data_IF_399928224238
#
_entry.id   IF_399928224238
#
_cell.length_a   1.000
_cell.length_b   1.000
_cell.length_c   1.000
_cell.angle_alpha   90.00
_cell.angle_beta   90.00
_cell.angle_gamma   90.00
#
_symmetry.space_group_name_H-M   'P 1'
#
loop_
_entity.id
_entity.type
_entity.pdbx_description
1 polymer ?
#
# COMPACT_ATOMS: atom_id res chain seq x y z
N UNK A 1 4.27 -37.01 42.87
CA UNK A 1 3.05 -36.75 42.82
C UNK A 1 1.98 -35.49 42.55
N UNK A 2 2.01 -35.24 41.61
CA UNK A 2 0.73 -34.42 40.56
C UNK A 2 0.60 -35.08 39.31
N UNK A 3 -0.68 -35.87 39.32
CA UNK A 3 -1.29 -36.36 38.29
C UNK A 3 -1.25 -35.52 37.28
N UNK A 4 -0.78 -35.89 35.79
CA UNK A 4 -1.29 -35.63 34.27
C UNK A 4 -2.89 -35.31 34.35
N UNK A 5 -3.87 -34.10 34.10
CA UNK A 5 -5.23 -34.40 34.24
C UNK A 5 -5.29 -35.01 32.29
N UNK A 6 -6.62 -35.29 32.54
CA UNK A 6 -7.42 -36.12 31.32
C UNK A 6 -8.17 -34.91 30.17
N UNK A 7 -8.09 -35.43 29.35
CA UNK A 7 -8.89 -34.64 28.00
C UNK A 7 -10.52 -34.70 28.12
N UNK A 8 -11.15 -33.64 27.99
CA UNK A 8 -12.37 -33.66 28.06
C UNK A 8 -12.99 -34.70 26.95
N UNK A 9 -14.33 -35.56 27.29
CA UNK A 9 -15.06 -35.73 26.48
C UNK A 9 -15.84 -35.34 25.29
N UNK A 10 -15.74 -36.21 24.27
CA UNK A 10 -16.39 -36.22 23.13
C UNK A 10 -18.19 -36.47 23.11
N UNK A 11 -19.45 -35.27 23.02
CA UNK A 11 -20.82 -34.92 22.93
C UNK A 11 -21.05 -36.22 22.25
N UNK A 12 -22.17 -37.18 22.66
CA UNK A 12 -22.53 -38.66 22.29
C UNK A 12 -23.37 -38.14 21.25
N UNK A 13 -23.66 -39.18 20.58
CA UNK A 13 -24.42 -39.53 18.70
C UNK A 13 -25.66 -39.09 18.48
N UNK A 14 -25.85 -38.46 17.50
CA UNK A 14 -27.09 -37.85 16.89
C UNK A 14 -27.45 -39.47 16.06
N UNK A 15 -28.57 -39.62 16.41
CA UNK A 15 -29.19 -41.00 15.85
C UNK A 15 -29.85 -40.99 14.59
N UNK A 16 -29.72 -42.18 13.71
CA UNK A 16 -29.44 -42.66 12.46
C UNK A 16 -31.39 -42.92 12.13
N UNK A 17 -31.83 -41.37 11.55
CA UNK A 17 -33.54 -41.79 11.22
C UNK A 17 -33.04 -41.85 9.39
N UNK A 18 -33.37 -42.75 9.22
CA UNK A 18 -34.87 -43.13 8.40
C UNK A 18 -34.47 -43.02 6.73
N UNK A 19 -34.14 -43.48 5.71
CA UNK A 19 -34.80 -44.63 5.29
C UNK A 19 -36.64 -43.72 5.21
N UNK A 20 -36.76 -43.47 4.28
CA UNK A 20 -38.12 -43.33 2.99
C UNK A 20 -37.08 -43.32 1.75
N UNK A 21 -37.29 -44.63 1.17
CA UNK A 21 -37.16 -45.00 -0.35
C UNK A 21 -38.41 -44.70 -1.27
N UNK A 22 -39.12 -43.51 -1.45
CA UNK A 22 -39.82 -43.14 -2.48
C UNK A 22 -39.83 -43.45 -3.79
N UNK A 23 -39.69 -44.60 -3.93
CA UNK A 23 -39.60 -44.77 -5.69
C UNK A 23 -40.32 -43.59 -6.89
N UNK A 24 -39.02 -42.94 -7.46
CA UNK A 24 -39.46 -42.06 -8.83
C UNK A 24 -39.03 -43.22 -9.86
N UNK A 25 -40.21 -43.16 -10.55
CA UNK A 25 -40.51 -44.38 -11.73
C UNK A 25 -39.31 -43.44 -12.90
N UNK A 26 -38.63 -44.24 -13.18
CA UNK A 26 -37.70 -44.24 -14.15
C UNK A 26 -38.76 -43.95 -15.55
N UNK A 27 -38.89 -42.86 -15.58
CA UNK A 27 -39.59 -42.15 -16.74
C UNK A 27 -38.59 -42.25 -17.98
N UNK A 28 -38.34 -43.31 -18.88
CA UNK A 28 -37.22 -42.77 -20.25
C UNK A 28 -37.78 -42.16 -21.13
N UNK A 29 -36.38 -40.89 -21.40
CA UNK A 29 -36.86 -40.06 -22.26
C UNK A 29 -37.46 -40.42 -23.23
N UNK A 30 -39.00 -40.56 -23.68
CA UNK A 30 -39.38 -40.22 -25.26
C UNK A 30 -38.40 -39.40 -26.26
N UNK A 31 -38.29 -40.18 -27.08
CA UNK A 31 -37.84 -39.18 -28.19
C UNK A 31 -38.52 -37.97 -28.06
N UNK A 32 -38.13 -36.99 -28.12
CA UNK A 32 -38.75 -35.93 -28.32
C UNK A 32 -38.76 -35.51 -29.77
N UNK A 33 -39.92 -35.09 -30.26
CA UNK A 33 -40.02 -34.77 -31.60
C UNK A 33 -39.38 -33.77 -32.32
N UNK A 34 -38.56 -34.21 -33.52
CA UNK A 34 -37.34 -33.31 -34.21
C UNK A 34 -38.98 -32.45 -34.60
N UNK A 35 -38.65 -31.40 -33.79
CA UNK A 35 -39.49 -29.90 -34.22
C UNK A 35 -38.23 -29.40 -34.68
N UNK A 36 -37.70 -30.15 -35.90
CA UNK A 36 -37.25 -28.84 -37.02
C UNK A 36 -38.02 -27.70 -37.25
N UNK A 37 -37.63 -26.82 -36.04
CA UNK A 37 -38.00 -25.42 -36.41
C UNK A 37 -37.09 -25.62 -37.76
N UNK A 38 -37.74 -24.93 -38.87
CA UNK A 38 -37.34 -24.01 -40.24
C UNK A 38 -36.29 -23.05 -39.69
N UNK A 39 -35.01 -23.64 -39.24
CA UNK A 39 -33.75 -22.74 -39.52
C UNK A 39 -33.79 -22.20 -40.81
N UNK A 40 -34.20 -21.16 -40.97
CA UNK A 40 -34.28 -20.34 -42.39
C UNK A 40 -32.56 -20.51 -42.24
N UNK A 41 -31.97 -21.07 -42.84
CA UNK A 41 -30.46 -21.12 -43.64
C UNK A 41 -29.94 -19.95 -43.96
N UNK A 42 -29.82 -18.67 -42.94
CA UNK A 42 -29.00 -17.69 -43.87
C UNK A 42 -28.36 -18.02 -44.51
N UNK A 43 -28.04 -18.09 -45.75
CA UNK A 43 -27.10 -18.49 -46.80
C UNK A 43 -25.74 -17.05 -46.30
N UNK A 44 -25.31 -16.58 -45.27
CA UNK A 44 -24.55 -16.48 -44.47
C UNK A 44 -23.24 -17.02 -45.45
N UNK A 45 -22.68 -16.43 -46.15
CA UNK A 45 -20.89 -16.71 -46.57
C UNK A 45 -20.13 -17.72 -45.38
N UNK A 46 -20.07 -18.76 -45.45
CA UNK A 46 -18.94 -19.02 -44.16
C UNK A 46 -17.57 -18.35 -43.35
N UNK A 47 -17.54 -17.26 -44.30
CA UNK A 47 -16.78 -16.51 -44.06
C UNK A 47 -16.96 -15.40 -42.65
N UNK A 48 -18.13 -14.98 -42.74
CA UNK A 48 -18.79 -13.76 -42.14
C UNK A 48 -19.14 -15.03 -40.88
N UNK A 49 -20.05 -16.02 -41.16
CA UNK A 49 -20.61 -17.11 -39.84
C UNK A 49 -19.78 -17.39 -38.88
N UNK A 50 -18.50 -17.45 -39.25
CA UNK A 50 -17.10 -17.79 -38.89
C UNK A 50 -16.65 -16.30 -38.17
N UNK A 51 -16.37 -15.54 -38.46
CA UNK A 51 -16.13 -14.42 -37.96
C UNK A 51 -17.04 -13.64 -36.75
N UNK A 52 -18.38 -14.13 -36.86
CA UNK A 52 -19.46 -13.43 -35.90
C UNK A 52 -19.79 -14.37 -34.85
N UNK A 53 -19.40 -16.02 -35.12
CA UNK A 53 -19.92 -16.87 -34.35
C UNK A 53 -18.92 -16.65 -33.34
N UNK A 54 -20.25 -16.43 -31.78
CA UNK A 54 -19.85 -16.62 -30.51
C UNK A 54 -19.23 -17.85 -30.00
N UNK A 55 -19.77 -19.25 -30.32
CA UNK A 55 -20.33 -20.25 -29.68
C UNK A 55 -19.17 -21.27 -30.11
N UNK A 56 -18.41 -21.03 -31.22
CA UNK A 56 -17.11 -21.88 -31.74
C UNK A 56 -16.16 -21.83 -30.68
N UNK A 57 -15.77 -23.72 -30.18
CA UNK A 57 -14.16 -24.36 -29.96
C UNK A 57 -13.32 -24.61 -30.94
N UNK A 58 -12.02 -24.25 -30.31
CA UNK A 58 -10.93 -24.74 -30.98
C UNK A 58 -10.87 -25.93 -31.53
N UNK A 59 -11.41 -27.24 -31.09
CA UNK A 59 -10.93 -28.32 -32.03
C UNK A 59 -12.46 -28.47 -33.21
N UNK A 60 -13.56 -27.53 -33.29
CA UNK A 60 -14.63 -27.44 -34.31
C UNK A 60 -13.40 -26.88 -35.35
N UNK A 61 -12.92 -25.23 -35.48
CA UNK A 61 -12.52 -25.04 -35.81
C UNK A 61 -11.09 -25.62 -36.49
N UNK A 62 -10.49 -26.55 -35.73
CA UNK A 62 -9.37 -27.41 -36.30
C UNK A 62 -9.94 -28.54 -37.53
N UNK A 63 -10.94 -28.89 -37.18
CA UNK A 63 -12.37 -29.75 -37.85
C UNK A 63 -11.97 -29.00 -39.14
N UNK A 64 -12.69 -28.02 -39.21
CA UNK A 64 -13.05 -27.13 -40.08
C UNK A 64 -11.85 -26.37 -41.18
N UNK A 65 -11.00 -26.31 -40.27
CA UNK A 65 -9.44 -25.86 -40.80
C UNK A 65 -9.28 -27.05 -41.67
N UNK A 66 -8.95 -28.16 -41.29
CA UNK A 66 -8.62 -29.29 -42.30
C UNK A 66 -9.42 -30.17 -43.01
N UNK A 67 -10.83 -29.97 -43.05
CA UNK A 67 -11.75 -30.29 -44.13
C UNK A 67 -11.14 -28.88 -45.59
N UNK A 68 -11.44 -27.75 -45.12
CA UNK A 68 -11.26 -26.59 -46.22
C UNK A 68 -10.16 -26.52 -46.36
N UNK A 69 -8.58 -27.42 -46.17
CA UNK A 69 -7.30 -27.45 -46.31
C UNK A 69 -7.08 -28.63 -47.28
N UNK A 70 -7.62 -29.63 -47.16
CA UNK A 70 -8.25 -30.81 -47.83
C UNK A 70 -8.95 -30.45 -48.98
N UNK A 71 -9.95 -29.68 -49.45
CA UNK A 71 -10.79 -28.87 -50.85
C UNK A 71 -9.99 -28.14 -51.50
N UNK A 72 -8.86 -27.17 -50.75
CA UNK A 72 -8.14 -25.75 -51.38
C UNK A 72 -6.64 -26.59 -51.84
N UNK A 73 -6.39 -27.76 -51.60
CA UNK A 73 -5.09 -28.13 -52.09
C UNK A 73 -5.29 -28.33 -53.74
N UNK A 74 -6.21 -29.72 -53.92
CA UNK A 74 -6.28 -29.85 -55.55
C UNK A 74 -6.37 -28.50 -56.48
N UNK A 75 -7.38 -27.35 -56.09
CA UNK A 75 -7.29 -26.30 -56.58
C UNK A 75 -5.78 -25.35 -56.85
N UNK A 76 -5.03 -25.83 -56.13
CA UNK A 76 -3.67 -25.02 -55.73
C UNK A 76 -3.15 -25.77 -56.81
N UNK A 77 -2.92 -26.92 -56.62
CA UNK A 77 -2.31 -27.50 -57.88
C UNK A 77 -2.61 -27.62 -59.48
N UNK A 78 -3.67 -27.36 -59.36
CA UNK A 78 -3.97 -27.32 -60.86
C UNK A 78 -4.08 -25.65 -60.95
N UNK A 79 -3.47 -24.78 -60.32
CA UNK A 79 -3.32 -23.66 -61.03
C UNK A 79 -4.32 -22.63 -61.00
N UNK A 80 -5.75 -23.04 -60.14
CA UNK A 80 -7.00 -22.46 -59.55
C UNK A 80 -6.76 -21.23 -58.91
N UNK A 81 -5.90 -21.51 -58.42
CA UNK A 81 -5.08 -20.53 -57.09
C UNK A 81 -6.05 -18.74 -57.43
N UNK A 82 -6.17 -18.41 -58.53
CA UNK A 82 -6.83 -17.42 -59.03
C UNK A 82 -8.20 -16.97 -59.29
N UNK A 83 -9.00 -17.50 -59.44
CA UNK A 83 -10.64 -18.30 -59.52
C UNK A 83 -10.67 -17.68 -57.98
N UNK A 84 -12.13 -16.79 -58.33
CA UNK A 84 -12.96 -16.12 -57.24
C UNK A 84 -12.93 -16.91 -55.99
N UNK A 85 -13.63 -18.23 -56.15
CA UNK A 85 -14.18 -19.31 -55.65
C UNK A 85 -12.83 -19.38 -54.69
N UNK A 86 -11.66 -19.60 -55.45
CA UNK A 86 -10.59 -20.31 -54.95
C UNK A 86 -9.75 -18.76 -53.78
N UNK A 87 -9.81 -17.97 -54.20
CA UNK A 87 -9.58 -16.52 -53.26
C UNK A 87 -10.18 -16.49 -52.09
N UNK A 88 -12.00 -16.80 -52.04
CA UNK A 88 -12.60 -16.92 -51.39
C UNK A 88 -12.71 -17.88 -50.47
N UNK A 89 -12.20 -18.83 -50.89
CA UNK A 89 -11.96 -20.24 -50.15
C UNK A 89 -10.55 -19.87 -49.37
N UNK A 90 -9.55 -19.87 -49.91
CA UNK A 90 -8.50 -19.03 -49.21
C UNK A 90 -7.96 -18.31 -48.22
N UNK A 91 -9.14 -17.21 -48.33
CA UNK A 91 -9.52 -16.22 -47.42
C UNK A 91 -10.40 -17.06 -45.97
N UNK A 92 -11.31 -17.66 -46.30
CA UNK A 92 -12.32 -18.43 -45.09
C UNK A 92 -11.44 -19.31 -44.69
N UNK A 93 -10.38 -19.91 -45.28
CA UNK A 93 -9.07 -20.98 -44.30
C UNK A 93 -8.12 -20.16 -43.66
N UNK A 94 -8.14 -18.74 -43.75
CA UNK A 94 -7.27 -17.91 -43.37
C UNK A 94 -8.07 -17.60 -42.25
N UNK A 95 -8.96 -16.92 -42.14
CA UNK A 95 -10.07 -16.58 -41.15
C UNK A 95 -10.48 -18.10 -39.77
N UNK A 96 -10.77 -19.11 -40.03
CA UNK A 96 -10.84 -19.87 -39.57
C UNK A 96 -9.55 -20.75 -39.13
N UNK A 97 -8.42 -20.23 -39.16
CA UNK A 97 -6.68 -20.59 -39.04
C UNK A 97 -6.77 -19.70 -37.82
N UNK A 98 -6.49 -18.03 -37.97
CA UNK A 98 -6.45 -17.23 -37.04
C UNK A 98 -7.43 -17.37 -35.92
N UNK A 99 -8.81 -17.61 -36.06
CA UNK A 99 -10.05 -17.88 -35.26
C UNK A 99 -9.57 -18.78 -34.08
N UNK A 100 -8.96 -20.04 -34.67
CA UNK A 100 -8.63 -20.89 -33.94
C UNK A 100 -7.22 -20.81 -33.11
N UNK A 101 -6.51 -20.18 -33.85
CA UNK A 101 -5.38 -19.83 -32.75
C UNK A 101 -5.64 -19.11 -31.49
N UNK A 102 -6.46 -18.21 -31.79
CA UNK A 102 -7.26 -17.21 -30.93
C UNK A 102 -7.80 -18.11 -30.28
N UNK A 103 -8.72 -19.02 -30.36
CA UNK A 103 -9.04 -19.51 -28.97
C UNK A 103 -8.52 -20.35 -28.60
N UNK A 104 -7.45 -21.20 -28.92
CA UNK A 104 -6.51 -22.69 -28.49
C UNK A 104 -5.71 -21.28 -27.20
N UNK A 105 -5.47 -20.00 -27.50
CA UNK A 105 -4.92 -18.89 -26.45
C UNK A 105 -5.63 -18.93 -25.64
N UNK A 106 -7.05 -18.50 -25.59
CA UNK A 106 -8.08 -18.54 -24.30
C UNK A 106 -8.45 -19.85 -23.86
N UNK A 107 -8.63 -20.87 -24.47
CA UNK A 107 -9.08 -21.86 -23.67
C UNK A 107 -7.44 -22.35 -22.72
N UNK A 108 -6.78 -22.14 -23.32
CA UNK A 108 -5.34 -22.47 -22.54
C UNK A 108 -4.67 -21.51 -21.29
N UNK A 109 -5.42 -20.06 -21.26
CA UNK A 109 -5.10 -19.15 -20.72
C UNK A 109 -6.22 -19.76 -19.03
N UNK A 110 -7.75 -20.11 -19.72
CA UNK A 110 -8.48 -20.55 -18.99
C UNK A 110 -8.14 -21.67 -17.72
N UNK A 111 -7.46 -22.44 -18.87
CA UNK A 111 -7.08 -23.76 -18.12
C UNK A 111 -6.30 -23.42 -17.32
N UNK A 112 -5.19 -22.55 -17.01
CA UNK A 112 -4.07 -22.34 -16.29
C UNK A 112 -4.31 -21.41 -15.39
N UNK A 113 -5.19 -20.53 -15.99
CA UNK A 113 -6.07 -19.61 -14.25
C UNK A 113 -7.22 -20.46 -13.80
N UNK A 114 -7.72 -20.84 -14.07
CA UNK A 114 -8.92 -22.39 -13.01
C UNK A 114 -8.10 -23.20 -12.15
N UNK A 115 -6.36 -23.63 -12.80
CA UNK A 115 -5.39 -24.54 -12.39
C UNK A 115 -5.48 -23.37 -10.74
N UNK A 116 -5.04 -22.49 -10.85
CA UNK A 116 -3.92 -21.45 -10.16
C UNK A 116 -5.09 -20.84 -9.51
N UNK A 117 -6.35 -20.76 -9.50
CA UNK A 117 -7.61 -20.61 -8.82
C UNK A 117 -7.65 -21.65 -7.56
N UNK A 118 -7.63 -22.72 -8.21
CA UNK A 118 -7.56 -24.43 -7.16
C UNK A 118 -6.82 -24.23 -6.24
N UNK A 119 -5.43 -23.80 -6.97
CA UNK A 119 -4.56 -23.59 -5.72
C UNK A 119 -4.80 -22.05 -4.95
N UNK A 120 -5.11 -21.18 -4.76
CA UNK A 120 -5.41 -19.85 -3.93
C UNK A 120 -5.22 -19.75 -2.93
N UNK A 121 -5.74 -20.90 -1.89
CA UNK A 121 -5.60 -20.93 -0.33
C UNK A 121 -3.91 -20.95 -0.03
N UNK A 122 -3.25 -21.76 -0.71
CA UNK A 122 -2.06 -22.14 -0.85
C UNK A 122 -1.20 -20.52 -1.13
N UNK A 123 -1.51 -20.25 -2.93
CA UNK A 123 -0.86 -18.75 -2.81
C UNK A 123 -1.52 -17.34 -1.87
N UNK A 124 -2.53 -17.71 -1.12
CA UNK A 124 -2.60 -16.75 0.09
C UNK A 124 -1.33 -16.63 0.94
N UNK A 125 -1.46 -18.11 1.82
CA UNK A 125 -0.38 -18.32 2.47
C UNK A 125 1.06 -18.20 2.40
N UNK A 126 1.53 -18.36 0.92
CA UNK A 126 2.62 -17.94 0.38
C UNK A 126 2.75 -16.36 0.38
N UNK A 127 2.32 -15.25 0.09
CA UNK A 127 1.53 -14.25 -0.22
C UNK A 127 2.08 -13.64 1.05
N UNK A 128 0.90 -14.12 2.13
CA UNK A 128 1.46 -13.12 3.30
C UNK A 128 2.85 -13.82 4.24
N UNK A 129 3.61 -14.79 3.94
CA UNK A 129 4.68 -15.56 4.30
C UNK A 129 5.83 -14.58 3.27
N UNK A 130 5.35 -14.04 2.38
CA UNK A 130 6.51 -13.06 1.62
C UNK A 130 7.38 -14.47 0.85
N UNK A 131 6.88 -15.71 0.31
CA UNK A 131 7.69 -17.09 -0.07
C UNK A 131 7.52 -16.85 -1.51
N UNK A 132 7.29 -15.75 -2.25
CA UNK A 132 7.09 -15.41 -3.74
C UNK A 132 6.16 -14.57 -4.44
N UNK A 133 6.32 -14.38 -5.85
CA UNK A 133 5.26 -14.37 -6.66
C UNK A 133 3.91 -15.17 -6.73
N UNK A 134 2.61 -13.89 -6.82
CA UNK A 134 1.49 -14.62 -7.39
C UNK A 134 1.71 -15.32 -8.34
N UNK A 135 1.40 -16.80 -8.83
CA UNK A 135 1.20 -17.27 -10.18
C UNK A 135 0.77 -15.93 -11.50
N UNK A 136 1.63 -16.55 -12.57
CA UNK A 136 1.92 -15.33 -13.77
C UNK A 136 0.32 -15.86 -14.58
N UNK A 137 -0.34 -16.86 -14.46
CA UNK A 137 -1.79 -17.31 -15.11
C UNK A 137 -2.62 -16.05 -14.21
N UNK A 138 -2.52 -15.79 -13.18
CA UNK A 138 -4.11 -14.82 -12.01
C UNK A 138 -3.33 -13.37 -12.93
N UNK A 139 -2.31 -13.11 -13.36
CA UNK A 139 -2.15 -11.73 -13.56
C UNK A 139 -2.09 -11.16 -15.04
N UNK A 140 -3.06 -9.90 -15.12
CA UNK A 140 -3.09 -9.34 -16.30
C UNK A 140 -4.38 -9.71 -17.16
N UNK A 141 -5.18 -10.09 -16.83
CA UNK A 141 -5.95 -11.31 -17.55
C UNK A 141 -6.73 -9.78 -18.25
N UNK A 142 -7.07 -8.87 -17.99
CA UNK A 142 -7.49 -7.65 -18.37
C UNK A 142 -6.55 -7.06 -19.83
N UNK A 143 -5.40 -7.28 -19.71
CA UNK A 143 -4.54 -6.97 -20.61
C UNK A 143 -4.74 -8.18 -21.60
N UNK A 144 -4.93 -9.66 -21.11
CA UNK A 144 -4.79 -10.46 -22.19
C UNK A 144 -6.09 -10.58 -22.98
N UNK A 145 -7.95 -10.08 -22.44
CA UNK A 145 -8.20 -9.91 -22.86
C UNK A 145 -8.79 -8.68 -23.81
N UNK A 146 -7.99 -7.96 -23.63
CA UNK A 146 -7.64 -6.68 -24.19
C UNK A 146 -6.76 -6.87 -26.19
N UNK A 147 -5.90 -7.78 -25.63
CA UNK A 147 -5.18 -8.32 -26.88
C UNK A 147 -5.78 -9.56 -27.45
N UNK A 148 -6.55 -10.11 -27.47
CA UNK A 148 -7.52 -11.15 -27.82
C UNK A 148 -8.44 -10.70 -28.06
N UNK A 149 -9.52 -9.54 -28.07
CA UNK A 149 -10.44 -9.17 -28.53
C UNK A 149 -10.26 -7.91 -29.85
N UNK A 150 -11.51 -8.10 -30.61
CA UNK A 150 -11.48 -7.13 -31.70
C UNK A 150 -11.40 -5.91 -31.21
N UNK A 151 -10.97 -4.59 -32.11
CA UNK A 151 -10.92 -3.61 -31.53
C UNK A 151 -11.70 -2.46 -32.35
N UNK A 152 -12.96 -1.89 -31.90
CA UNK A 152 -13.49 -1.63 -32.45
C UNK A 152 -14.99 -1.92 -32.73
N UNK A 153 -15.43 -2.83 -32.57
CA UNK A 153 -16.84 -3.46 -32.55
C UNK A 153 -16.44 -5.01 -33.01
N UNK A 154 -17.66 -5.22 -34.21
CA UNK A 154 -17.71 -6.73 -34.19
C UNK A 154 -16.38 -7.00 -35.51
N UNK A 155 -15.45 -7.97 -35.46
CA UNK A 155 -14.80 -7.92 -36.60
C UNK A 155 -15.05 -8.25 -38.25
N UNK A 156 -16.96 -8.75 -38.23
CA UNK A 156 -17.88 -8.71 -39.06
C UNK A 156 -17.54 -7.38 -40.37
N UNK A 157 -18.00 -6.53 -39.48
CA UNK A 157 -17.93 -4.93 -39.88
C UNK A 157 -16.05 -4.10 -40.09
N UNK A 158 -15.03 -4.90 -39.54
CA UNK A 158 -13.90 -4.39 -39.76
C UNK A 158 -13.50 -4.50 -41.38
N UNK A 159 -12.82 -3.32 -41.71
CA UNK A 159 -12.27 -3.12 -42.86
C UNK A 159 -11.69 -4.31 -43.41
N UNK A 160 -11.92 -4.97 -44.33
CA UNK A 160 -11.14 -6.06 -45.38
C UNK A 160 -10.29 -5.51 -46.69
N UNK A 161 -10.04 -4.40 -47.04
CA UNK A 161 -9.55 -3.98 -48.08
C UNK A 161 -8.30 -4.62 -48.49
N UNK A 162 -7.63 -4.59 -47.31
CA UNK A 162 -6.11 -5.24 -47.05
C UNK A 162 -6.51 -6.46 -46.06
N UNK A 163 -6.67 -7.71 -46.69
CA UNK A 163 -6.69 -8.84 -46.08
C UNK A 163 -5.64 -9.05 -45.30
N UNK A 164 -4.51 -9.29 -45.87
CA UNK A 164 -3.42 -9.62 -44.69
C UNK A 164 -3.29 -8.92 -43.38
N UNK A 165 -3.27 -7.56 -43.59
CA UNK A 165 -3.92 -7.10 -42.40
C UNK A 165 -4.67 -7.31 -41.57
N UNK A 166 -5.90 -7.83 -42.21
CA UNK A 166 -7.24 -7.93 -41.43
C UNK A 166 -6.80 -9.26 -40.64
N UNK A 167 -6.53 -10.06 -41.30
CA UNK A 167 -6.34 -11.56 -40.55
C UNK A 167 -5.09 -11.80 -39.45
N UNK A 168 -4.41 -10.89 -39.62
CA UNK A 168 -2.71 -10.62 -38.59
C UNK A 168 -3.62 -9.81 -37.43
N UNK A 169 -4.44 -8.55 -37.85
CA UNK A 169 -4.92 -8.09 -36.49
C UNK A 169 -6.07 -8.30 -35.80
N UNK A 170 -7.23 -8.69 -36.69
CA UNK A 170 -8.38 -9.66 -36.15
C UNK A 170 -8.11 -9.75 -34.76
N UNK A 171 -9.45 -9.90 -33.81
CA UNK A 171 -9.53 -10.19 -32.58
C UNK A 171 -10.89 -11.35 -32.41
N UNK A 172 -10.88 -11.88 -31.14
CA UNK A 172 -12.74 -12.06 -31.09
C UNK A 172 -13.80 -11.30 -31.25
N UNK A 173 -14.52 -11.47 -31.08
CA UNK A 173 -15.88 -10.75 -30.64
C UNK A 173 -15.69 -10.82 -28.66
N UNK A 174 -16.20 -9.37 -28.77
CA UNK A 174 -16.53 -9.03 -26.82
C UNK A 174 -17.83 -9.87 -26.78
N UNK A 175 -18.57 -10.18 -27.59
CA UNK A 175 -19.34 -11.08 -26.66
C UNK A 175 -19.06 -12.91 -27.20
N UNK A 176 -17.88 -12.77 -27.18
CA UNK A 176 -17.74 -14.39 -27.45
C UNK A 176 -17.48 -15.37 -25.85
N UNK A 177 -18.17 -16.17 -26.01
CA UNK A 177 -18.02 -17.02 -24.72
C UNK A 177 -16.93 -17.21 -23.94
N UNK A 178 -15.65 -18.06 -24.80
CA UNK A 178 -14.49 -17.74 -23.58
C UNK A 178 -14.57 -16.37 -23.21
N UNK A 179 -14.18 -15.40 -24.31
CA UNK A 179 -13.95 -13.70 -23.60
C UNK A 179 -14.65 -13.75 -22.23
N UNK A 180 -15.78 -13.51 -22.13
CA UNK A 180 -16.76 -13.50 -21.33
C UNK A 180 -16.45 -14.28 -19.70
N UNK A 181 -16.01 -15.80 -19.99
CA UNK A 181 -16.17 -16.33 -18.84
C UNK A 181 -14.64 -16.24 -18.37
N UNK A 182 -13.84 -15.45 -19.30
CA UNK A 182 -12.54 -15.62 -18.42
C UNK A 182 -12.93 -14.50 -17.77
N UNK A 183 -13.46 -13.18 -18.22
CA UNK A 183 -13.89 -12.02 -17.49
C UNK A 183 -14.46 -12.02 -16.20
N UNK A 184 -15.58 -13.33 -16.47
CA UNK A 184 -16.39 -13.60 -15.18
C UNK A 184 -15.24 -14.37 -13.98
N UNK A 185 -14.64 -15.36 -14.51
CA UNK A 185 -13.40 -15.58 -13.97
C UNK A 185 -13.06 -14.87 -12.79
N UNK A 186 -12.20 -13.84 -13.42
CA UNK A 186 -11.12 -12.36 -13.21
C UNK A 186 -12.34 -11.65 -12.30
N UNK A 187 -13.62 -11.70 -12.60
CA UNK A 187 -13.95 -10.86 -11.77
C UNK A 187 -14.46 -11.83 -10.53
N UNK A 188 -14.79 -12.42 -10.80
CA UNK A 188 -14.74 -13.64 -8.99
C UNK A 188 -13.94 -14.10 -8.35
N UNK A 189 -12.12 -14.20 -9.01
CA UNK A 189 -11.23 -14.55 -8.19
C UNK A 189 -10.73 -12.46 -7.89
N UNK A 190 -10.86 -11.88 -8.36
CA UNK A 190 -10.95 -10.10 -7.92
C UNK A 190 -11.90 -10.38 -6.85
N UNK A 191 -12.58 -10.28 -6.79
CA UNK A 191 -13.72 -10.30 -5.35
C UNK A 191 -13.36 -10.62 -4.35
N UNK A 192 -13.08 -12.42 -4.42
CA UNK A 192 -12.62 -13.05 -3.69
C UNK A 192 -11.00 -12.88 -2.70
N UNK A 193 -10.30 -12.43 -3.89
CA UNK A 193 -8.75 -11.79 -2.98
C UNK A 193 -9.01 -10.47 -2.39
N UNK A 194 -10.11 -9.88 -2.74
CA UNK A 194 -9.75 -8.22 -2.41
C UNK A 194 -10.88 -8.31 -0.91
N UNK A 195 -11.91 -9.95 -1.08
CA UNK A 195 -12.27 -10.12 0.89
C UNK A 195 -11.17 -11.16 1.42
N UNK A 196 -10.52 -11.59 0.84
CA UNK A 196 -9.56 -12.33 1.79
C UNK A 196 -8.58 -11.41 2.06
N UNK A 197 -8.14 -10.44 1.60
CA UNK A 197 -7.36 -9.38 1.99
C UNK A 197 -7.82 -8.45 2.76
N UNK A 198 -9.34 -8.29 2.90
CA UNK A 198 -10.02 -7.31 4.25
C UNK A 198 -10.02 -8.43 5.62
N UNK A 199 -10.45 -9.79 5.15
CA UNK A 199 -10.46 -10.04 6.78
C UNK A 199 -8.94 -10.19 6.93
N UNK A 200 -7.88 -10.48 6.52
CA UNK A 200 -6.85 -10.24 7.02
C UNK A 200 -6.34 -9.07 7.25
N UNK A 201 -6.71 -7.93 6.89
CA UNK A 201 -6.81 -6.81 7.17
C UNK A 201 -7.52 -6.24 8.63
N UNK A 202 -8.63 -7.10 8.95
CA UNK A 202 -9.25 -7.09 10.28
C UNK A 202 -9.03 -7.83 10.69
N UNK A 203 -8.09 -9.05 10.48
CA UNK A 203 -7.07 -9.94 11.63
C UNK A 203 -5.93 -8.94 12.47
N UNK A 204 -5.51 -8.28 11.71
CA UNK A 204 -4.04 -6.97 12.25
C UNK A 204 -2.84 -7.83 11.48
N UNK A 205 -3.24 -9.01 10.42
CA UNK A 205 -2.12 -9.43 9.59
C UNK A 205 -1.03 -7.96 9.06
N UNK A 206 0.37 -8.37 8.71
CA UNK A 206 0.85 -7.64 8.66
C UNK A 206 0.82 -6.59 7.34
N UNK A 207 0.30 -5.33 7.24
CA UNK A 207 0.23 -4.11 6.61
C UNK A 207 0.92 -4.59 4.86
N UNK A 208 2.18 -5.50 4.75
CA UNK A 208 2.64 -5.29 3.55
C UNK A 208 2.05 -6.63 2.96
N UNK A 209 2.17 -7.83 3.70
CA UNK A 209 0.99 -8.83 3.64
C UNK A 209 -0.03 -8.84 2.46
N UNK A 210 -1.07 -7.72 3.37
CA UNK A 210 -1.91 -7.49 2.85
C UNK A 210 -1.91 -6.15 1.70
N UNK A 211 -1.18 -5.89 1.59
CA UNK A 211 -0.84 -4.73 0.38
C UNK A 211 -0.80 -5.59 -0.92
N UNK A 212 0.13 -6.82 -0.27
CA UNK A 212 0.24 -7.62 -1.57
C UNK A 212 -1.12 -8.38 -2.05
N UNK A 213 -1.24 -8.65 -1.18
CA UNK A 213 -2.92 -9.21 -1.84
C UNK A 213 -4.05 -8.24 -2.51
N UNK A 214 -4.02 -7.36 -2.25
CA UNK A 214 -5.17 -6.04 -2.92
C UNK A 214 -3.46 -5.95 -4.27
N UNK A 215 -2.58 -5.80 -4.30
CA UNK A 215 -1.95 -5.55 -5.29
C UNK A 215 -2.40 -6.53 -6.64
N UNK A 216 -2.83 -8.00 -6.27
CA UNK A 216 -2.86 -8.97 -6.57
C UNK A 216 -4.22 -9.20 -7.34
N UNK A 217 -5.31 -8.83 -6.07
CA UNK A 217 -6.72 -8.44 -6.70
C UNK A 217 -7.21 -6.95 -8.08
N UNK A 218 -6.04 -5.99 -7.85
CA UNK A 218 -5.94 -5.03 -8.41
C UNK A 218 -5.24 -5.08 -10.11
N UNK A 219 -4.37 -6.81 -9.69
CA UNK A 219 -4.16 -6.67 -11.18
C UNK A 219 -4.70 -7.45 -11.87
N UNK A 220 -5.61 -8.42 -11.83
CA UNK A 220 -6.43 -9.41 -12.40
C UNK A 220 -7.60 -8.97 -13.55
N UNK A 221 -7.89 -7.83 -13.06
CA UNK A 221 -8.91 -6.93 -13.97
C UNK A 221 -8.11 -5.63 -14.11
N UNK A 222 -7.30 -5.00 -13.38
CA UNK A 222 -7.14 -3.82 -13.40
C UNK A 222 -8.02 -2.99 -12.48
N UNK A 223 -8.87 -3.41 -12.08
CA UNK A 223 -9.45 -2.50 -11.30
C UNK A 223 -8.97 -2.40 -9.99
N UNK A 224 -8.73 -0.54 -9.62
CA UNK A 224 -8.29 -0.25 -8.09
C UNK A 224 -9.71 0.13 -7.48
N UNK A 225 -10.87 0.02 -7.99
CA UNK A 225 -11.94 0.57 -7.37
C UNK A 225 -12.92 -0.22 -7.11
N UNK A 226 -12.59 -1.60 -6.70
CA UNK A 226 -13.52 -2.95 -6.01
C UNK A 226 -14.22 -2.10 -5.02
N UNK A 227 -15.00 -2.52 -4.28
CA UNK A 227 -15.56 -1.84 -2.85
C UNK A 227 -15.05 -2.67 -1.79
N UNK A 228 -15.04 -3.59 -1.73
CA UNK A 228 -13.76 -4.53 -0.76
C UNK A 228 -11.97 -4.30 -0.56
N UNK A 229 -11.67 -3.53 -2.08
CA UNK A 229 -10.22 -3.15 -2.47
C UNK A 229 -10.09 -1.82 -1.10
N UNK A 230 -11.33 -0.75 -2.04
CA UNK A 230 -11.57 0.44 -1.04
C UNK A 230 -11.57 0.25 0.32
N UNK A 231 -12.63 -0.56 1.10
CA UNK A 231 -12.68 -0.85 2.26
C UNK A 231 -11.76 -1.58 3.00
N UNK A 232 -10.63 -2.15 2.41
CA UNK A 232 -9.79 -2.93 2.98
C UNK A 232 -8.54 -1.78 3.34
N UNK A 233 -8.40 -1.14 2.21
CA UNK A 233 -7.57 0.38 2.42
C UNK A 233 -7.79 1.32 3.42
N UNK A 234 -8.98 1.74 3.20
CA UNK A 234 -9.50 2.37 4.89
C UNK A 234 -9.49 1.73 6.09
N UNK A 235 -9.76 -0.01 6.55
CA UNK A 235 -9.20 -0.11 7.49
C UNK A 235 -7.71 -0.31 7.60
N UNK A 236 -6.93 -0.17 6.57
CA UNK A 236 -4.96 -0.03 6.51
C UNK A 236 -4.69 1.04 6.64
N UNK A 237 -5.85 1.95 6.94
CA UNK A 237 -5.39 3.49 6.51
C UNK A 237 -5.55 4.06 8.56
N UNK A 238 -6.58 3.08 8.75
CA UNK A 238 -6.91 3.25 10.09
C UNK A 238 -6.16 2.48 11.07
N UNK A 239 -5.80 1.99 10.51
CA UNK A 239 -4.64 0.78 11.33
C UNK A 239 -3.30 1.38 11.71
N UNK A 240 -2.95 1.67 10.21
CA UNK A 240 -1.72 2.49 10.00
C UNK A 240 -1.81 3.94 11.05
N UNK A 241 -2.57 4.69 11.19
CA UNK A 241 -2.95 5.82 11.51
C UNK A 241 -2.86 5.40 13.23
N UNK A 242 -3.65 4.42 14.13
CA UNK A 242 -3.95 4.28 15.46
C UNK A 242 -2.18 3.82 15.83
N UNK A 243 -1.30 3.07 14.91
CA UNK A 243 0.09 2.58 15.31
C UNK A 243 0.78 3.76 15.66
N UNK A 244 0.94 4.96 14.53
CA UNK A 244 1.53 5.98 14.37
C UNK A 244 1.44 6.59 16.09
N UNK A 245 -0.05 6.73 16.18
CA UNK A 245 -0.24 7.19 17.88
C UNK A 245 0.06 6.14 18.86
N UNK A 246 -0.28 5.24 18.61
CA UNK A 246 0.36 4.47 20.28
C UNK A 246 1.58 4.43 19.86
N UNK A 247 2.69 4.34 19.06
CA UNK A 247 3.74 4.31 18.72
C UNK A 247 4.49 6.10 19.49
N UNK A 248 3.63 7.35 19.18
CA UNK A 248 3.78 8.39 19.82
C UNK A 248 3.62 9.07 20.84
N UNK A 249 2.60 7.95 21.41
CA UNK A 249 2.32 7.58 23.02
C UNK A 249 3.40 7.07 23.50
N UNK A 250 4.66 6.17 23.28
CA UNK A 250 5.04 5.39 23.41
C UNK A 250 6.57 6.05 23.61
N UNK A 251 6.69 6.65 22.42
CA UNK A 251 7.90 8.11 22.83
C UNK A 251 7.88 9.07 23.60
N UNK A 252 6.29 9.79 23.49
CA UNK A 252 6.36 10.56 25.07
C UNK A 252 6.72 9.95 26.01
N UNK A 253 5.99 8.75 26.33
CA UNK A 253 6.26 8.36 27.77
C UNK A 253 7.66 7.67 28.22
N UNK A 254 8.51 7.54 27.14
CA UNK A 254 9.49 7.33 27.67
C UNK A 254 10.52 8.78 27.70
N UNK A 255 10.48 9.52 26.98
CA UNK A 255 10.99 10.85 27.07
C UNK A 255 10.55 11.56 28.45
N UNK A 256 9.07 11.45 28.78
CA UNK A 256 9.00 11.85 30.36
C UNK A 256 10.04 11.19 31.93
N UNK A 257 9.54 9.97 31.45
CA UNK A 257 10.77 9.26 31.71
C UNK A 257 12.22 9.28 32.09
N UNK A 258 12.50 9.93 31.06
CA UNK A 258 14.03 10.53 30.71
C UNK A 258 13.84 11.91 31.45
N UNK A 259 13.06 12.19 31.66
CA UNK A 259 12.91 13.88 31.96
C UNK A 259 13.19 13.71 33.54
N UNK A 260 12.28 12.98 34.34
CA UNK A 260 12.16 12.44 35.59
C UNK A 260 13.16 12.63 36.22
N UNK A 261 13.82 10.95 35.64
CA UNK A 261 14.73 10.21 35.91
C UNK A 261 16.45 11.66 36.06
N UNK A 262 16.51 12.40 34.98
CA UNK A 262 17.73 13.41 35.07
C UNK A 262 17.46 14.98 35.84
N UNK A 263 18.54 15.21 36.23
CA UNK A 263 18.54 16.63 37.15
C UNK A 263 18.74 18.16 36.30
N UNK A 264 19.39 17.46 34.93
CA UNK A 264 19.75 18.63 34.08
C UNK A 264 18.59 18.09 32.84
N UNK A 265 18.14 19.72 32.44
CA UNK A 265 17.26 19.74 31.28
C UNK A 265 17.59 19.23 29.62
N UNK A 266 16.30 18.05 29.66
CA UNK A 266 17.23 17.13 28.71
C UNK A 266 16.10 17.64 27.25
N UNK A 267 16.26 18.67 26.39
CA UNK A 267 15.96 19.32 25.55
C UNK A 267 16.33 18.30 24.02
N UNK A 268 17.39 17.84 23.90
CA UNK A 268 17.84 17.04 22.53
C UNK A 268 17.36 15.64 22.75
N UNK A 269 16.74 15.07 24.10
CA UNK A 269 15.41 14.00 24.42
C UNK A 269 13.98 14.10 23.19
N UNK A 270 13.90 15.56 23.86
CA UNK A 270 12.58 16.23 23.55
C UNK A 270 12.87 16.17 21.46
N UNK A 271 13.79 16.91 21.35
CA UNK A 271 14.18 17.03 20.01
C UNK A 271 13.94 15.84 18.85
N UNK A 272 14.62 14.80 19.48
CA UNK A 272 15.08 13.42 18.97
C UNK A 272 13.74 12.79 19.21
N UNK A 273 12.85 12.65 19.97
CA UNK A 273 11.75 12.05 19.90
C UNK A 273 10.26 12.75 18.92
N UNK A 274 10.47 14.28 18.90
CA UNK A 274 9.44 14.71 18.13
C UNK A 274 9.66 14.44 16.44
N UNK A 275 11.19 14.28 16.20
CA UNK A 275 11.67 13.82 14.55
C UNK A 275 11.03 12.25 14.77
N UNK A 276 11.44 11.81 15.69
CA UNK A 276 10.82 10.31 15.26
C UNK A 276 9.40 9.79 15.01
N UNK A 277 8.48 11.03 15.68
CA UNK A 277 6.77 10.85 15.70
C UNK A 277 6.36 11.46 14.06
N UNK A 278 7.35 12.60 14.20
CA UNK A 278 7.14 12.91 12.79
C UNK A 278 7.60 12.45 11.39
N UNK A 279 8.42 11.25 11.56
CA UNK A 279 9.07 10.25 10.81
C UNK A 279 7.76 9.04 10.52
N UNK A 280 7.40 8.56 12.05
CA UNK A 280 6.40 7.69 11.67
C UNK A 280 5.11 7.65 11.32
N UNK A 281 4.30 9.27 11.46
CA UNK A 281 3.38 9.69 10.69
C UNK A 281 3.76 9.87 9.30
N UNK A 282 4.98 10.35 8.68
CA UNK A 282 5.12 10.41 7.47
C UNK A 282 5.23 8.90 6.69
N UNK A 283 5.78 8.09 7.37
CA UNK A 283 5.62 6.58 7.01
C UNK A 283 4.50 5.75 6.88
N UNK A 284 3.38 6.20 7.92
CA UNK A 284 2.13 5.37 8.10
C UNK A 284 1.29 6.08 6.79
N UNK A 285 1.53 7.98 6.30
CA UNK A 285 0.99 8.52 5.41
C UNK A 285 1.51 7.83 3.94
N UNK A 286 2.94 7.38 3.73
CA UNK A 286 3.49 6.74 2.94
C UNK A 286 3.11 5.46 2.52
N UNK A 287 2.57 4.97 3.25
CA UNK A 287 1.72 3.45 3.65
C UNK A 287 -0.24 3.39 3.19
N UNK A 288 -0.44 4.25 3.12
CA UNK A 288 -1.69 4.80 2.38
C UNK A 288 -2.36 5.38 3.83
N UNK A 289 -1.89 5.85 4.63
CA UNK A 289 -2.96 6.49 6.06
C UNK A 289 -3.42 7.43 5.98
N UNK A 290 -4.70 8.06 5.59
CA UNK A 290 -5.36 9.28 5.55
C UNK A 290 -4.75 10.66 6.41
N UNK A 291 -4.33 11.35 5.29
CA UNK A 291 -3.34 12.52 6.18
C UNK A 291 -4.69 13.56 7.28
N UNK A 292 -6.02 13.52 6.89
CA UNK A 292 -6.95 14.32 8.05
C UNK A 292 -7.26 12.71 9.12
N UNK A 293 -6.21 12.07 9.45
CA UNK A 293 -6.98 11.21 10.18
C UNK A 293 -7.13 11.73 11.59
N UNK A 294 -7.82 11.57 12.70
CA UNK A 294 -7.65 11.76 13.60
C UNK A 294 -6.79 11.47 14.80
N UNK A 295 -6.39 10.26 15.05
CA UNK A 295 -5.68 9.66 15.37
C UNK A 295 -4.00 10.18 15.31
N UNK A 296 -3.83 10.69 13.49
CA UNK A 296 -2.48 11.51 12.99
C UNK A 296 -2.64 12.85 13.28
N UNK A 297 -3.66 13.06 13.52
CA UNK A 297 -3.85 14.88 14.44
C UNK A 297 -3.59 14.76 15.44
N UNK A 298 -3.99 13.74 16.76
CA UNK A 298 -2.79 13.80 17.78
C UNK A 298 -1.53 13.15 17.77
N UNK A 299 -1.03 12.44 17.20
CA UNK A 299 0.27 12.46 16.68
C UNK A 299 1.30 13.66 16.55
N UNK A 300 0.60 14.23 15.79
CA UNK A 300 0.84 15.73 15.72
C UNK A 300 0.52 17.03 16.48
N UNK A 301 0.19 16.58 17.08
CA UNK A 301 -0.15 17.35 18.33
C UNK A 301 0.86 17.40 18.95
N UNK A 302 1.03 15.54 19.35
CA UNK A 302 2.27 15.39 20.50
C UNK A 302 3.89 15.91 19.65
N UNK A 303 3.74 15.66 19.00
CA UNK A 303 4.96 15.87 18.16
C UNK A 303 5.33 17.39 18.64
N UNK A 304 4.34 18.27 18.07
CA UNK A 304 4.22 19.99 18.49
C UNK A 304 4.52 20.27 19.66
N UNK A 305 4.13 19.47 20.73
CA UNK A 305 4.23 19.39 22.57
C UNK A 305 5.52 19.20 22.59
N UNK A 306 6.23 18.50 21.92
CA UNK A 306 7.40 17.78 22.53
C UNK A 306 8.53 19.10 21.94
N UNK A 307 8.16 19.76 20.45
CA UNK A 307 8.90 20.72 19.95
C UNK A 307 8.75 21.80 20.70
N UNK A 308 7.76 22.19 21.33
CA UNK A 308 7.44 23.16 22.27
C UNK A 308 8.08 23.36 23.62
N UNK A 309 8.33 21.62 24.04
CA UNK A 309 9.13 21.20 25.15
C UNK A 309 10.43 21.18 24.83
N UNK A 310 11.54 21.18 23.77
CA UNK A 310 12.62 20.94 23.64
C UNK A 310 13.09 22.80 23.59
N UNK A 311 12.17 23.76 23.19
CA UNK A 311 12.66 25.17 23.32
C UNK A 311 12.39 25.60 24.94
N UNK A 312 11.43 25.14 25.67
CA UNK A 312 11.48 25.01 26.94
C UNK A 312 12.37 24.79 27.97
N UNK A 313 12.95 23.85 27.30
CA UNK A 313 14.02 23.17 28.25
C UNK A 313 15.51 23.21 27.89
N UNK A 314 15.32 24.20 26.75
CA UNK A 314 16.55 24.43 26.41
C UNK A 314 16.81 25.97 27.13
N UNK A 315 16.08 26.89 26.93
CA UNK A 315 15.89 27.81 27.84
C UNK A 315 16.19 27.31 29.24
N UNK A 316 15.50 26.76 29.75
CA UNK A 316 15.69 26.41 31.23
C UNK A 316 17.10 25.91 31.06
N UNK A 317 18.04 25.01 30.19
CA UNK A 317 19.44 24.87 30.43
C UNK A 317 20.22 26.26 30.24
N UNK A 318 19.60 27.24 29.49
CA UNK A 318 20.48 28.19 30.10
C UNK A 318 19.95 29.27 31.01
N UNK A 319 19.30 29.41 31.60
CA UNK A 319 19.11 29.54 33.10
C UNK A 319 19.74 29.07 34.10
N UNK A 320 19.73 27.28 33.90
CA UNK A 320 21.23 26.74 34.81
C UNK A 320 22.49 27.00 34.54
N UNK A 321 22.78 27.75 33.59
CA UNK A 321 24.32 27.57 32.62
C UNK A 321 24.09 29.49 33.39
N UNK A 322 23.57 29.77 33.72
CA UNK A 322 23.56 31.47 34.54
C UNK A 322 23.65 31.34 35.71
N UNK A 323 23.01 30.45 36.24
CA UNK A 323 23.37 30.17 38.02
C UNK A 323 23.83 29.57 38.24
N UNK A 324 25.18 28.59 37.57
CA UNK A 324 25.90 28.07 37.55
C UNK A 324 27.51 29.47 37.13
N UNK A 325 26.89 30.03 36.43
CA UNK A 325 28.04 31.41 36.15
C UNK A 325 28.01 32.23 37.76
N UNK A 326 26.80 32.06 38.48
CA UNK A 326 26.54 32.86 39.75
C UNK A 326 27.33 32.31 40.71
N UNK A 327 26.82 31.38 40.84
CA UNK A 327 27.54 30.38 42.02
C UNK A 327 29.24 30.01 41.94
N UNK A 328 29.58 30.50 40.49
CA UNK A 328 31.48 30.14 40.43
C UNK A 328 31.94 31.49 41.10
N UNK A 329 30.73 32.96 40.50
CA UNK A 329 31.91 34.19 41.17
C UNK A 329 31.48 34.48 42.81
N UNK A 330 30.68 33.58 43.13
CA UNK A 330 30.28 33.59 44.80
C UNK A 330 31.24 33.11 45.17
N UNK A 331 31.47 31.99 44.88
CA UNK A 331 32.48 30.88 45.17
C UNK A 331 34.18 31.91 44.87
N UNK A 332 34.06 32.10 44.04
CA UNK A 332 35.48 32.74 43.72
C UNK A 332 35.54 34.13 44.82
N UNK A 333 34.28 34.84 45.04
CA UNK A 333 34.28 36.10 45.92
C UNK A 333 34.94 35.83 47.46
N UNK A 334 34.06 34.44 47.96
CA UNK A 334 33.90 33.73 49.17
C UNK A 334 35.59 33.00 49.26
N UNK A 335 36.65 32.42 48.21
CA UNK A 335 37.87 32.69 48.18
C UNK A 335 38.64 33.97 48.25
N UNK A 336 38.50 35.04 48.27
CA UNK A 336 39.08 36.46 48.23
C UNK A 336 38.99 36.79 49.37
N UNK A 337 40.37 37.00 50.45
CA UNK A 337 40.46 37.40 51.54
C UNK A 337 40.15 38.72 51.26
N UNK A 338 40.37 39.43 50.60
CA UNK A 338 40.40 41.00 50.43
C UNK A 338 38.96 41.50 49.15
N UNK A 339 38.63 42.62 48.55
CA UNK A 339 38.02 42.88 47.36
C UNK A 339 38.17 41.73 46.37
N UNK A 340 36.93 41.24 45.80
CA UNK A 340 36.97 40.38 44.84
C UNK A 340 37.54 41.26 43.59
N UNK A 341 38.39 40.41 42.73
CA UNK A 341 38.47 41.46 41.53
C UNK A 341 37.30 41.65 40.24
N UNK A 342 38.08 43.21 39.46
CA UNK A 342 37.16 43.50 38.88
C UNK A 342 37.49 43.32 37.71
N UNK A 343 36.26 42.57 36.83
CA UNK A 343 36.09 42.15 35.37
C UNK A 343 35.50 40.81 35.09
N UNK A 344 35.97 39.89 36.16
CA UNK A 344 35.59 38.39 36.29
C UNK A 344 33.82 38.39 35.95
N UNK A 345 33.23 38.59 36.86
CA UNK A 345 31.44 38.57 36.79
C UNK A 345 31.05 39.38 35.46
N UNK A 346 31.58 40.73 35.12
CA UNK A 346 31.18 41.00 33.84
C UNK A 346 31.29 40.24 32.65
N UNK A 347 32.41 39.57 32.33
CA UNK A 347 33.09 38.12 31.20
C UNK A 347 32.08 37.35 31.42
N UNK A 348 31.54 36.79 33.18
CA UNK A 348 30.54 35.69 33.33
C UNK A 348 29.38 36.12 32.78
N UNK A 349 28.97 37.87 32.82
CA UNK A 349 27.35 38.27 32.19
C UNK A 349 27.58 37.99 30.62
N UNK A 350 28.58 38.20 30.11
CA UNK A 350 29.07 38.28 28.62
C UNK A 350 29.08 36.88 28.04
N UNK A 351 29.19 36.14 28.81
CA UNK A 351 28.85 34.60 28.08
C UNK A 351 27.54 34.17 28.96
N UNK A 352 27.06 34.79 29.69
CA UNK A 352 25.17 34.54 29.63
C UNK A 352 24.80 35.28 28.53
N UNK A 353 24.66 36.54 27.92
CA UNK A 353 24.08 37.11 26.85
C UNK A 353 24.14 36.03 25.60
N UNK A 354 25.71 35.94 25.43
CA UNK A 354 26.09 35.16 24.08
C UNK A 354 25.34 33.77 24.26
N UNK A 355 25.16 33.22 25.39
CA UNK A 355 24.67 32.08 25.12
C UNK A 355 23.16 31.90 25.31
N UNK A 356 22.61 33.11 25.67
CA UNK A 356 21.00 33.46 25.29
C UNK A 356 20.78 33.97 23.44
N UNK A 357 21.94 34.56 23.20
CA UNK A 357 21.92 34.89 21.82
C UNK A 357 22.04 33.90 20.58
N UNK A 358 22.78 32.91 20.95
CA UNK A 358 22.98 31.62 20.18
C UNK A 358 21.84 30.86 20.57
N UNK A 359 20.87 30.61 21.76
CA UNK A 359 19.69 29.53 21.62
C UNK A 359 18.69 30.39 20.57
N UNK A 360 18.76 31.62 20.91
CA UNK A 360 17.48 32.53 20.04
C UNK A 360 17.71 32.42 18.67
N UNK A 361 19.51 32.47 18.12
CA UNK A 361 19.59 31.90 16.66
C UNK A 361 19.88 30.79 15.89
N UNK A 362 20.52 29.54 16.89
CA UNK A 362 20.55 28.94 16.35
C UNK A 362 19.46 27.76 16.14
N UNK A 363 18.66 27.91 17.93
CA UNK A 363 17.64 26.67 17.56
C UNK A 363 16.06 27.51 17.73
N UNK A 364 16.12 28.70 17.34
CA UNK A 364 14.49 29.49 16.88
C UNK A 364 13.68 29.46 18.50
N UNK A 365 14.36 29.53 19.70
CA UNK A 365 13.64 29.87 21.27
C UNK A 365 13.81 31.46 20.98
N UNK A 366 11.95 31.69 21.21
CA UNK A 366 11.52 33.28 21.06
C UNK A 366 11.99 33.80 21.92
N UNK A 367 12.99 35.37 21.86
CA UNK A 367 13.06 36.32 22.44
C UNK A 367 12.48 36.81 23.85
N UNK A 368 11.21 36.41 23.59
CA UNK A 368 10.59 37.25 24.95
C UNK A 368 10.27 35.53 25.79
N UNK A 369 11.11 34.80 26.28
CA UNK A 369 10.28 33.86 26.60
C UNK A 369 10.94 33.78 27.76
N UNK A 370 10.32 33.42 28.86
CA UNK A 370 9.99 33.70 30.38
C UNK A 370 11.87 33.60 31.01
N UNK A 371 12.11 32.19 30.59
CA UNK A 371 13.45 31.82 31.27
C UNK A 371 14.44 31.76 30.92
N UNK A 372 14.35 32.67 29.46
CA UNK A 372 15.46 33.89 28.82
C UNK A 372 16.05 35.25 30.01
N UNK A 373 14.59 35.74 29.87
CA UNK A 373 14.47 36.74 30.55
C UNK A 373 15.17 36.75 32.24
N UNK A 374 14.74 36.06 32.78
CA UNK A 374 15.58 35.55 33.71
C UNK A 374 16.74 35.03 34.32
N UNK A 375 17.31 34.55 33.12
CA UNK A 375 18.92 34.20 32.89
C UNK A 375 19.39 35.76 31.99
N UNK A 376 18.80 36.62 31.35
CA UNK A 376 19.50 37.58 31.24
C UNK A 376 19.51 39.02 32.27
N UNK A 377 18.64 38.47 33.38
CA UNK A 377 18.43 39.16 34.85
C UNK A 377 19.68 38.84 35.40
N UNK A 378 20.01 37.49 35.77
CA UNK A 378 20.85 37.04 36.67
C UNK A 378 22.62 37.92 35.83
N UNK A 379 22.37 37.72 34.50
CA UNK A 379 23.80 38.22 33.85
C UNK A 379 23.74 39.94 34.06
N UNK A 380 22.33 40.60 34.37
CA UNK A 380 22.44 42.02 34.70
C UNK A 380 23.30 42.22 35.89
N UNK A 381 22.30 41.51 37.17
CA UNK A 381 22.68 41.08 38.31
C UNK A 381 24.18 41.23 38.98
N UNK A 382 24.98 40.03 37.72
CA UNK A 382 26.37 39.86 37.65
C UNK A 382 27.11 40.90 37.70
N UNK A 383 26.58 41.80 36.63
CA UNK A 383 27.29 43.21 36.24
C UNK A 383 26.96 44.33 37.17
N UNK A 384 26.19 44.47 37.74
CA UNK A 384 26.02 45.30 38.76
C UNK A 384 26.42 44.91 40.02
N UNK A 385 27.21 43.71 40.24
CA UNK A 385 27.81 43.34 41.41
C UNK A 385 29.56 43.89 41.23
N UNK A 386 29.58 43.47 39.62
CA UNK A 386 31.39 43.91 39.19
C UNK A 386 30.90 45.71 38.89
N UNK A 387 30.09 46.31 39.05
CA UNK A 387 30.23 47.55 39.32
C UNK A 387 30.40 48.33 40.83
N UNK A 388 29.94 47.49 41.63
CA UNK A 388 30.40 47.53 43.34
C UNK A 388 32.17 47.20 43.58
N UNK A 389 32.47 46.16 42.68
CA UNK A 389 33.42 45.65 43.15
C UNK A 389 34.55 47.04 42.57
N UNK A 390 34.21 47.20 41.47
CA UNK A 390 35.02 48.51 41.22
C UNK A 390 34.76 49.76 41.83
N UNK A 391 33.80 49.84 42.20
CA UNK A 391 33.70 51.16 43.14
C UNK A 391 34.35 51.06 44.74
N UNK A 392 34.45 49.89 44.97
CA UNK A 392 35.16 49.26 46.58
C UNK A 392 36.85 49.13 46.60
N UNK A 393 37.27 48.47 44.75
CA UNK A 393 38.43 48.95 44.64
C UNK A 393 38.66 50.52 44.96
N UNK A 394 38.70 51.43 43.56
CA UNK A 394 38.56 52.77 44.11
C UNK A 394 38.53 53.31 45.39
N UNK A 395 37.73 53.09 45.63
CA UNK A 395 38.17 53.22 47.63
C UNK A 395 39.08 52.76 48.59
N UNK A 396 39.42 51.76 47.98
CA UNK A 396 40.37 51.46 49.02
C UNK A 396 41.92 51.84 48.35
N UNK A 397 41.93 52.23 47.29
CA UNK A 397 43.31 52.94 46.17
C UNK A 397 42.82 54.15 46.99
N UNK A 398 41.64 55.31 47.00
CA UNK A 398 41.70 56.34 47.82
C UNK A 398 42.02 56.27 49.09
N UNK A 399 41.90 55.40 49.92
CA UNK A 399 42.10 55.26 51.32
C UNK A 399 43.45 54.62 51.43
N UNK A 400 44.48 53.99 50.81
CA UNK A 400 45.77 53.68 50.77
C UNK A 400 46.81 54.95 49.98
N UNK A 401 46.21 55.68 49.14
CA UNK A 401 46.88 56.81 48.98
C UNK A 401 46.96 57.71 49.92
N UNK A 402 46.14 58.21 51.21
CA UNK A 402 46.49 58.87 52.31
C UNK A 402 47.27 57.80 53.38
#
# INVERSE_FOLDING_TARGET
DESPGAPPHAPPGVPAEGSEVAGVEEHAPGPAPADAADAKFCDEPLFYATLGDTGDVEALLRRTEAALSVAHAPVSEYGGTRHASAVISGRTLAVVRRKADLLQACEARIAAFEEAQAGRDEVRRRLIADAGPPPEALLKVNKFVQAHVHKGGSPVEANKSDFGSFVSSFGLPDAHHWVRRLQELGAQETDWWAQAALQEAEAGTDTQAVGRMLDLAADILGSKDHEAIVACREVLGNTLAQNALLSAQKILSKDEERVANSSKPQWESAKKSAVMINLEIKTAVAMGAPTKHPALQQAKAIATQLEIAEKDRLAQSVLMFAQEQTNKDEMAEAKCADIPPVGPASGMADAIEREVERVVKDFGVPEFHPTLKEALHVGKELRDKDGERKRMHARQKRLAGK
#
